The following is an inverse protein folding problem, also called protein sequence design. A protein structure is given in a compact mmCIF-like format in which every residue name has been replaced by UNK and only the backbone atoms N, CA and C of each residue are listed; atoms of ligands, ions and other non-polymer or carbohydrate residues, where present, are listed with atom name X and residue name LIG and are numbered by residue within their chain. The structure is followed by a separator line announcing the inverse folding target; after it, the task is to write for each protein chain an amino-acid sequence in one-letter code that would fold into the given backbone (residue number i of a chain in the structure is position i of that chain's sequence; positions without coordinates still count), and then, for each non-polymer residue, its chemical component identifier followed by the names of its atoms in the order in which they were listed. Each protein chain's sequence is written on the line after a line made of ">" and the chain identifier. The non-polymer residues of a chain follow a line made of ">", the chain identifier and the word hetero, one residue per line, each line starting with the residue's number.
data_IF_725213434012
#
_entry.id   IF_725213434012
#
_cell.length_a   1.000
_cell.length_b   1.000
_cell.length_c   1.000
_cell.angle_alpha   90.00
_cell.angle_beta   90.00
_cell.angle_gamma   90.00
#
_symmetry.space_group_name_H-M   'P 1'
#
loop_
_entity.id
_entity.type
_entity.pdbx_description
1 polymer ?
#
# COMPACT_ATOMS: atom_id res chain seq x y z
N UNK A 1 48.48 21.53 39.40
CA UNK A 1 47.16 21.81 38.78
C UNK A 1 46.60 22.79 38.17
N UNK A 2 46.75 22.88 36.88
CA UNK A 2 46.76 23.76 36.08
C UNK A 2 45.00 23.11 35.32
N UNK A 3 43.92 23.93 35.25
CA UNK A 3 42.75 23.39 34.86
C UNK A 3 42.71 23.91 34.17
N UNK A 4 42.79 23.89 32.36
CA UNK A 4 42.78 24.16 30.98
C UNK A 4 41.09 23.79 30.34
N UNK A 5 40.73 25.38 30.52
CA UNK A 5 39.35 25.67 30.11
C UNK A 5 39.05 25.06 28.45
N UNK A 6 38.22 24.51 28.32
CA UNK A 6 37.93 23.43 26.88
C UNK A 6 37.05 24.73 26.42
N UNK A 7 37.02 25.64 25.65
CA UNK A 7 36.06 26.61 24.88
C UNK A 7 35.71 25.40 23.82
N UNK A 8 34.35 24.82 24.11
CA UNK A 8 33.62 24.29 22.93
C UNK A 8 33.67 25.31 22.03
N UNK A 9 33.90 25.56 21.16
CA UNK A 9 33.27 26.09 19.91
C UNK A 9 31.76 26.08 19.30
N UNK A 10 30.68 26.59 20.11
CA UNK A 10 29.42 26.77 19.30
C UNK A 10 29.45 26.97 18.11
N UNK A 11 29.07 26.11 17.26
CA UNK A 11 29.28 26.34 15.82
C UNK A 11 27.86 26.75 15.99
N UNK A 12 27.66 28.41 14.59
CA UNK A 12 26.38 28.86 14.52
C UNK A 12 25.85 27.74 13.66
N UNK A 13 24.41 27.36 14.17
CA UNK A 13 23.73 27.17 13.59
C UNK A 13 22.79 27.79 13.22
N UNK A 14 22.92 27.67 11.21
CA UNK A 14 22.54 28.22 10.29
C UNK A 14 20.31 28.14 10.51
N UNK A 15 20.35 29.65 10.97
CA UNK A 15 18.72 29.00 10.77
C UNK A 15 18.68 29.04 9.06
N UNK A 16 17.43 27.95 9.20
CA UNK A 16 16.68 27.41 7.70
C UNK A 16 17.00 28.44 6.46
N UNK A 17 17.02 28.85 5.87
CA UNK A 17 16.73 30.10 5.00
C UNK A 17 15.79 29.68 3.62
N UNK A 18 14.91 30.39 3.25
CA UNK A 18 13.90 29.93 2.11
C UNK A 18 14.88 30.66 0.88
N UNK A 19 15.13 29.74 -0.08
CA UNK A 19 15.42 29.89 -1.42
C UNK A 19 14.49 29.61 -2.31
N UNK A 20 14.24 30.53 -3.33
CA UNK A 20 13.27 30.91 -4.91
C UNK A 20 13.86 30.39 -5.96
N UNK A 21 12.93 29.44 -6.27
CA UNK A 21 13.47 28.47 -7.81
C UNK A 21 11.90 29.54 -8.70
N UNK A 22 12.86 29.95 -9.89
CA UNK A 22 11.62 30.49 -10.94
C UNK A 22 12.25 30.93 -12.29
N UNK A 23 11.64 31.03 -13.14
CA UNK A 23 12.00 31.68 -14.45
C UNK A 23 12.52 32.63 -15.01
N UNK A 24 13.04 33.49 -13.81
CA UNK A 24 13.91 34.72 -14.21
C UNK A 24 14.97 35.16 -12.70
N UNK A 25 15.57 35.98 -12.86
CA UNK A 25 17.18 36.08 -11.70
C UNK A 25 16.30 37.60 -11.05
N UNK A 26 15.31 38.41 -11.47
CA UNK A 26 15.12 39.58 -11.31
C UNK A 26 14.27 39.17 -9.62
N UNK A 27 13.43 38.00 -10.19
CA UNK A 27 12.43 38.06 -8.68
C UNK A 27 12.18 36.91 -8.10
N UNK A 28 13.74 35.97 -8.58
CA UNK A 28 13.93 34.50 -7.97
C UNK A 28 15.24 34.92 -7.84
N UNK A 29 15.86 33.69 -6.80
CA UNK A 29 17.06 33.22 -6.78
C UNK A 29 17.85 32.33 -7.60
N UNK A 30 16.99 31.64 -8.12
CA UNK A 30 17.79 30.71 -8.74
C UNK A 30 16.61 30.33 -10.39
N UNK A 31 17.36 29.78 -11.59
CA UNK A 31 16.39 29.59 -12.41
C UNK A 31 16.36 27.81 -12.21
N UNK A 32 16.86 27.37 -11.92
CA UNK A 32 16.65 25.55 -11.83
C UNK A 32 17.24 25.32 -10.46
N UNK A 33 16.37 23.84 -9.99
CA UNK A 33 16.40 23.33 -8.79
C UNK A 33 17.75 22.93 -8.47
N UNK A 34 18.36 22.27 -9.57
CA UNK A 34 19.64 21.98 -9.23
C UNK A 34 20.68 22.74 -8.71
N UNK A 35 20.63 24.18 -9.43
CA UNK A 35 21.29 25.31 -9.08
C UNK A 35 21.17 25.71 -7.27
N UNK A 36 19.66 25.53 -6.88
CA UNK A 36 19.17 26.14 -5.75
C UNK A 36 19.31 24.77 -4.70
N UNK A 37 19.85 23.63 -5.10
CA UNK A 37 20.23 22.27 -4.22
C UNK A 37 21.56 22.59 -3.92
N UNK A 38 22.12 22.74 -5.10
CA UNK A 38 23.96 23.24 -4.68
C UNK A 38 24.33 23.87 -3.60
N UNK A 39 23.56 25.38 -4.18
CA UNK A 39 23.83 25.96 -3.09
C UNK A 39 23.05 26.51 -1.44
N UNK A 40 22.15 25.90 -1.47
CA UNK A 40 21.48 25.48 -0.22
C UNK A 40 22.21 24.87 0.90
N UNK A 41 22.20 25.23 2.09
CA UNK A 41 22.45 24.73 3.35
C UNK A 41 21.18 23.42 3.98
N UNK A 42 21.97 22.52 4.86
CA UNK A 42 21.71 21.55 4.91
C UNK A 42 20.47 22.57 6.34
N UNK A 43 19.05 22.00 5.75
CA UNK A 43 18.13 22.48 6.85
C UNK A 43 17.10 23.83 5.86
N UNK A 44 17.19 23.68 4.63
CA UNK A 44 17.14 24.86 3.90
C UNK A 44 15.74 24.64 2.99
N UNK A 45 14.88 25.41 2.60
CA UNK A 45 13.66 25.71 1.90
C UNK A 45 13.84 25.68 0.74
N UNK A 46 13.41 25.10 -0.05
CA UNK A 46 13.73 25.77 -2.20
C UNK A 46 12.07 25.54 -1.96
N UNK A 47 11.49 26.73 -2.22
CA UNK A 47 10.56 27.37 -3.20
C UNK A 47 10.18 27.74 -4.62
N UNK A 48 9.71 26.42 -5.23
CA UNK A 48 9.60 26.45 -6.18
C UNK A 48 8.13 26.93 -7.43
N UNK A 49 8.60 28.12 -8.12
CA UNK A 49 7.52 28.42 -8.59
C UNK A 49 7.09 27.20 -9.68
N UNK A 50 5.89 27.47 -10.24
CA UNK A 50 5.22 26.74 -11.30
C UNK A 50 5.86 26.57 -12.43
N UNK A 51 6.10 25.64 -13.42
CA UNK A 51 7.06 25.42 -14.21
C UNK A 51 7.56 23.74 -14.95
N UNK A 52 8.02 23.67 -15.93
CA UNK A 52 8.63 22.57 -16.60
C UNK A 52 10.29 22.56 -16.00
N UNK A 53 10.53 21.51 -15.01
CA UNK A 53 11.86 21.62 -15.23
C UNK A 53 12.75 20.38 -15.75
N UNK A 54 13.14 20.98 -16.86
CA UNK A 54 13.49 19.31 -17.47
C UNK A 54 15.07 19.29 -16.76
N UNK A 55 15.08 18.41 -15.52
CA UNK A 55 16.00 18.43 -14.74
C UNK A 55 16.08 17.02 -13.81
N UNK A 56 17.67 16.72 -13.80
CA UNK A 56 17.64 15.83 -12.54
C UNK A 56 18.28 15.97 -11.85
N UNK A 57 17.79 15.49 -10.22
CA UNK A 57 17.51 16.01 -9.07
C UNK A 57 18.76 14.84 -8.19
N UNK A 58 19.22 15.88 -7.33
CA UNK A 58 20.04 14.41 -6.24
C UNK A 58 20.57 14.93 -5.53
N UNK A 59 19.79 15.06 -3.36
CA UNK A 59 20.13 15.83 -2.55
C UNK A 59 21.44 13.99 -2.11
N UNK A 60 21.99 15.04 -1.35
CA UNK A 60 22.96 13.99 -0.66
C UNK A 60 24.03 14.36 0.50
N UNK A 61 23.35 13.96 1.58
CA UNK A 61 24.10 14.55 2.65
C UNK A 61 23.91 15.78 3.40
N UNK A 62 22.52 16.37 3.62
CA UNK A 62 22.06 17.55 3.53
C UNK A 62 20.19 17.19 3.66
N UNK A 63 19.76 18.00 4.51
CA UNK A 63 18.50 18.43 5.06
C UNK A 63 17.87 18.85 3.85
N UNK A 64 16.97 18.70 3.13
CA UNK A 64 16.03 19.79 2.17
C UNK A 64 14.67 19.79 2.26
N UNK A 65 14.00 21.24 2.40
CA UNK A 65 12.70 20.70 1.96
C UNK A 65 12.66 21.55 0.43
N UNK A 66 12.03 20.60 -0.51
CA UNK A 66 11.58 21.12 -1.95
C UNK A 66 9.80 21.06 -2.02
N UNK A 67 9.36 22.09 -2.12
CA UNK A 67 8.15 23.03 -2.39
C UNK A 67 7.30 23.62 -3.33
N UNK A 68 6.40 23.02 -3.88
CA UNK A 68 5.27 23.93 -4.48
C UNK A 68 5.24 25.34 -4.32
N UNK A 69 5.72 26.07 -4.67
CA UNK A 69 5.07 27.31 -4.32
C UNK A 69 3.29 28.00 -4.17
N UNK A 70 3.00 26.96 -5.08
CA UNK A 70 1.50 27.44 -5.25
C UNK A 70 1.20 28.11 -6.75
N UNK A 71 0.19 28.23 -6.92
CA UNK A 71 -0.57 29.28 -8.26
C UNK A 71 -0.42 28.21 -9.63
N UNK A 72 0.39 26.91 -9.40
CA UNK A 72 -0.01 25.93 -10.45
C UNK A 72 0.97 24.44 -9.99
N UNK A 73 1.17 24.00 -11.29
CA UNK A 73 2.21 22.83 -11.45
C UNK A 73 3.57 23.13 -11.24
N UNK A 74 4.11 21.89 -10.96
CA UNK A 74 6.25 22.29 -10.94
C UNK A 74 5.97 20.52 -11.68
N UNK A 75 6.48 20.37 -12.64
CA UNK A 75 6.79 18.97 -12.76
C UNK A 75 9.00 19.08 -12.99
N UNK A 76 8.86 18.18 -12.13
CA UNK A 76 10.14 17.41 -12.66
C UNK A 76 10.25 16.63 -13.77
N UNK A 77 11.04 16.90 -15.13
CA UNK A 77 10.88 16.27 -16.32
C UNK A 77 12.48 15.32 -16.29
N UNK A 78 12.34 14.04 -16.35
CA UNK A 78 13.38 13.43 -16.51
C UNK A 78 14.32 13.10 -17.86
N UNK A 79 13.44 13.78 -18.70
CA UNK A 79 13.71 13.28 -20.05
C UNK A 79 14.17 11.72 -20.80
N UNK A 80 14.15 10.73 -19.77
CA UNK A 80 14.22 9.47 -19.98
C UNK A 80 15.94 9.28 -20.14
N UNK A 81 16.31 10.40 -19.22
CA UNK A 81 17.75 10.55 -19.01
C UNK A 81 18.55 9.78 -18.13
N UNK A 82 17.80 10.44 -17.09
CA UNK A 82 18.05 9.46 -15.32
C UNK A 82 16.72 9.73 -14.73
N UNK A 83 16.91 9.34 -13.72
CA UNK A 83 15.85 9.56 -12.34
C UNK A 83 15.45 10.81 -12.52
N UNK A 84 14.32 11.09 -12.04
CA UNK A 84 13.55 12.79 -12.04
C UNK A 84 14.69 13.34 -10.55
N UNK A 85 14.32 12.39 -9.39
CA UNK A 85 15.12 12.60 -7.97
C UNK A 85 15.81 11.26 -7.24
N UNK A 86 17.01 12.11 -7.13
CA UNK A 86 17.48 10.86 -5.98
C UNK A 86 17.79 11.71 -4.60
N UNK A 87 17.58 10.88 -3.23
CA UNK A 87 18.21 11.30 -2.24
C UNK A 87 18.92 10.25 -1.32
N UNK A 88 19.80 10.51 -1.03
CA UNK A 88 20.99 9.07 -0.71
C UNK A 88 22.22 10.09 0.48
N UNK A 89 22.37 9.30 1.27
CA UNK A 89 23.23 9.27 2.38
C UNK A 89 22.63 8.82 3.70
N UNK A 90 23.31 8.82 4.65
CA UNK A 90 22.85 7.75 5.93
C UNK A 90 22.25 8.74 6.97
N UNK A 91 22.34 9.76 6.72
CA UNK A 91 21.24 10.67 7.93
C UNK A 91 20.68 11.71 6.97
N UNK A 92 20.01 11.94 5.87
CA UNK A 92 19.84 13.05 4.51
C UNK A 92 18.11 12.81 5.15
N UNK A 93 17.55 13.84 4.88
CA UNK A 93 16.48 13.75 5.42
C UNK A 93 15.62 14.99 4.17
N UNK A 94 14.68 14.33 3.74
CA UNK A 94 14.28 15.25 2.18
C UNK A 94 12.85 15.54 2.61
N UNK A 95 12.14 16.81 2.42
CA UNK A 95 10.89 16.62 2.02
C UNK A 95 10.42 17.19 0.64
N UNK A 96 9.53 16.56 -0.14
CA UNK A 96 8.84 16.86 -1.52
C UNK A 96 7.62 17.20 -1.55
N UNK A 97 7.32 18.09 -1.94
CA UNK A 97 5.79 18.55 -1.42
C UNK A 97 5.24 19.54 -3.21
N UNK A 98 3.68 18.86 -3.57
CA UNK A 98 3.30 19.38 -4.56
C UNK A 98 3.83 19.08 -6.02
N UNK A 99 4.90 18.29 -6.20
CA UNK A 99 5.90 18.04 -7.02
C UNK A 99 5.49 17.25 -8.19
N UNK A 100 5.38 17.49 -9.87
CA UNK A 100 5.16 15.87 -10.23
C UNK A 100 6.55 15.82 -10.86
N UNK A 101 7.00 14.18 -10.39
CA UNK A 101 8.19 13.63 -10.90
C UNK A 101 7.51 12.93 -12.24
N UNK A 102 8.10 13.31 -13.46
CA UNK A 102 8.22 12.27 -14.76
C UNK A 102 8.62 12.28 -15.99
N UNK A 103 8.29 11.07 -16.25
CA UNK A 103 9.68 10.50 -17.55
C UNK A 103 10.91 10.87 -17.50
N UNK A 104 11.15 9.79 -15.94
CA UNK A 104 12.86 9.26 -15.39
C UNK A 104 12.30 8.17 -16.13
N UNK A 105 14.22 8.04 -16.23
CA UNK A 105 14.33 6.13 -16.61
C UNK A 105 15.44 6.17 -15.78
N UNK A 106 15.30 4.53 -15.22
CA UNK A 106 16.86 4.10 -14.22
C UNK A 106 17.01 2.50 -14.91
N UNK A 107 18.39 2.33 -15.23
CA UNK A 107 18.98 1.07 -14.92
C UNK A 107 18.99 0.51 -13.68
N UNK A 108 19.24 0.62 -12.19
CA UNK A 108 19.22 0.43 -11.04
C UNK A 108 17.86 0.69 -10.04
N UNK A 109 16.85 0.96 -10.59
CA UNK A 109 15.48 1.22 -9.99
C UNK A 109 15.31 2.24 -9.67
N UNK A 110 14.09 2.79 -9.28
CA UNK A 110 13.46 3.87 -9.10
C UNK A 110 13.78 5.71 -10.11
N UNK A 111 12.86 4.77 -11.44
CA UNK A 111 12.54 5.37 -12.86
C UNK A 111 12.91 7.34 -12.37
N UNK A 112 11.56 7.42 -11.43
CA UNK A 112 10.72 8.64 -11.16
C UNK A 112 11.52 9.26 -9.81
N UNK A 113 11.52 8.14 -8.52
CA UNK A 113 12.10 8.84 -7.30
C UNK A 113 12.75 7.37 -6.70
N UNK A 114 14.20 7.94 -6.23
CA UNK A 114 14.90 6.90 -5.41
C UNK A 114 15.44 7.66 -4.11
N UNK A 115 14.77 6.97 -3.10
CA UNK A 115 15.12 7.25 -1.36
C UNK A 115 16.36 6.06 -1.26
N UNK A 116 17.54 6.63 -0.92
CA UNK A 116 18.55 5.65 -0.86
C UNK A 116 19.89 5.69 0.29
N UNK A 117 20.34 4.74 0.43
CA UNK A 117 21.36 4.37 1.35
C UNK A 117 21.66 5.60 2.88
N UNK A 118 20.00 4.59 3.32
CA UNK A 118 19.54 5.49 4.76
C UNK A 118 18.54 6.96 5.00
N UNK A 119 18.66 7.48 3.70
CA UNK A 119 17.67 8.66 3.49
C UNK A 119 16.14 8.17 4.23
N UNK A 120 15.94 9.56 4.30
CA UNK A 120 14.25 9.71 4.24
C UNK A 120 13.86 10.82 3.74
N UNK A 121 12.59 9.98 3.72
CA UNK A 121 11.68 11.60 2.82
C UNK A 121 10.34 11.23 3.05
N UNK A 122 9.33 12.81 3.52
CA UNK A 122 8.65 12.48 3.06
C UNK A 122 8.06 13.19 2.00
N UNK A 123 7.09 12.36 1.11
CA UNK A 123 6.96 12.72 0.02
C UNK A 123 5.26 13.04 -0.27
N UNK A 124 4.87 14.51 -0.27
CA UNK A 124 3.34 14.78 0.36
C UNK A 124 3.22 15.27 -0.87
N UNK A 125 1.31 15.09 -1.47
CA UNK A 125 1.15 16.03 -2.34
C UNK A 125 1.26 15.96 -3.66
N UNK A 126 2.26 14.98 -3.76
CA UNK A 126 3.12 14.66 -5.07
C UNK A 126 2.30 13.82 -6.11
N UNK A 127 2.92 13.83 -7.37
CA UNK A 127 2.36 13.26 -8.57
C UNK A 127 3.84 12.27 -9.14
N UNK A 128 3.84 11.00 -8.82
CA UNK A 128 5.37 9.94 -9.58
C UNK A 128 4.41 9.46 -10.93
N UNK A 129 4.47 9.92 -12.43
CA UNK A 129 4.17 9.56 -13.45
C UNK A 129 4.91 8.94 -14.20
N UNK A 130 4.72 8.01 -15.23
CA UNK A 130 4.95 7.75 -16.59
C UNK A 130 6.45 7.65 -16.63
N UNK A 131 7.16 6.93 -15.36
CA UNK A 131 8.42 6.72 -14.93
C UNK A 131 9.21 5.36 -15.85
N UNK A 132 10.25 4.88 -15.94
CA UNK A 132 10.68 3.56 -16.06
C UNK A 132 11.71 3.30 -15.50
N UNK A 133 11.64 1.83 -15.51
CA UNK A 133 13.06 1.33 -14.65
C UNK A 133 13.32 -0.08 -15.87
N UNK A 134 14.54 -0.41 -15.71
CA UNK A 134 15.22 -2.17 -15.98
C UNK A 134 14.93 -2.59 -14.74
N UNK A 135 14.46 -2.24 -13.51
CA UNK A 135 14.79 -3.41 -12.51
C UNK A 135 13.88 -2.53 -11.75
N UNK A 136 13.63 -2.45 -10.46
CA UNK A 136 13.06 -2.28 -9.24
C UNK A 136 12.12 -0.51 -9.33
N UNK A 137 11.08 -0.64 -8.88
CA UNK A 137 10.22 0.16 -8.50
C UNK A 137 10.28 1.33 -9.50
N UNK A 138 9.44 1.31 -10.48
CA UNK A 138 9.49 2.44 -11.65
C UNK A 138 8.88 3.58 -11.74
N UNK A 139 8.45 3.97 -10.90
CA UNK A 139 7.68 4.83 -9.91
C UNK A 139 8.85 5.47 -8.78
N UNK A 140 8.69 4.61 -8.05
CA UNK A 140 9.56 5.25 -6.45
C UNK A 140 10.34 3.84 -6.02
N UNK A 141 11.58 3.95 -5.83
CA UNK A 141 12.25 3.01 -5.19
C UNK A 141 12.32 3.86 -3.67
N UNK A 142 11.89 3.42 -2.52
CA UNK A 142 11.95 3.50 -1.15
C UNK A 142 13.20 2.32 -0.58
N UNK A 143 14.39 2.06 -0.32
CA UNK A 143 14.79 1.82 0.03
C UNK A 143 15.49 2.46 1.69
N UNK A 144 15.51 3.62 1.68
CA UNK A 144 15.54 5.08 2.77
C UNK A 144 14.38 4.17 3.94
N UNK A 145 13.93 5.36 4.45
CA UNK A 145 12.64 5.34 5.53
C UNK A 145 12.12 6.35 5.02
N UNK A 146 10.44 7.17 5.72
CA UNK A 146 10.18 8.10 5.17
C UNK A 146 8.24 7.73 5.45
N UNK A 147 7.91 8.79 5.02
CA UNK A 147 6.16 8.88 5.04
C UNK A 147 5.67 8.95 3.23
N UNK A 148 5.20 8.48 2.70
CA UNK A 148 3.92 8.92 1.25
C UNK A 148 2.55 8.94 1.41
N UNK A 149 2.29 10.22 1.33
CA UNK A 149 1.33 10.61 1.70
C UNK A 149 0.58 11.89 0.99
N UNK A 150 -0.77 10.95 0.48
CA UNK A 150 -1.64 11.93 -0.41
C UNK A 150 -0.63 11.98 -2.02
N UNK A 151 -0.59 10.90 -2.23
CA UNK A 151 0.50 10.89 -3.69
C UNK A 151 -0.09 9.98 -4.72
N UNK A 152 -0.06 10.28 -5.74
CA UNK A 152 -0.45 9.55 -6.80
C UNK A 152 0.64 8.62 -7.77
N UNK A 153 0.92 7.35 -7.61
CA UNK A 153 2.08 6.79 -8.80
C UNK A 153 0.95 6.18 -9.45
N UNK A 154 1.55 6.36 -10.68
CA UNK A 154 0.66 6.10 -11.61
C UNK A 154 1.30 5.69 -13.18
N UNK A 155 1.07 4.83 -14.13
CA UNK A 155 1.49 4.76 -15.31
C UNK A 155 2.97 4.40 -15.47
N UNK A 156 4.16 3.82 -14.00
CA UNK A 156 5.12 3.76 -13.85
C UNK A 156 5.35 1.92 -14.43
N UNK A 157 6.54 1.80 -15.16
CA UNK A 157 7.18 0.62 -15.77
C UNK A 157 8.03 0.11 -14.82
N UNK A 158 8.20 -0.94 -14.61
CA UNK A 158 9.10 -1.93 -13.89
C UNK A 158 9.68 -3.36 -14.68
N UNK A 159 11.17 -3.22 -15.23
CA UNK A 159 11.17 -4.64 -15.90
C UNK A 159 12.03 -5.89 -15.14
N UNK A 160 11.78 -5.65 -13.68
CA UNK A 160 11.45 -6.15 -12.42
C UNK A 160 10.18 -6.08 -11.80
N UNK A 161 10.43 -6.07 -10.00
CA UNK A 161 9.34 -5.89 -9.31
C UNK A 161 8.87 -4.52 -8.76
N UNK A 162 7.79 -4.24 -8.79
CA UNK A 162 7.39 -2.94 -8.35
C UNK A 162 7.39 -1.99 -9.24
N UNK A 163 5.95 -2.30 -10.14
CA UNK A 163 5.96 -1.53 -11.37
C UNK A 163 5.48 0.20 -10.78
N UNK A 164 4.91 0.04 -10.07
CA UNK A 164 5.13 1.80 -9.00
C UNK A 164 5.97 1.97 -8.03
N UNK A 165 5.67 1.00 -7.06
CA UNK A 165 6.79 1.74 -5.83
C UNK A 165 7.59 0.32 -6.07
N UNK A 166 8.63 0.51 -5.63
CA UNK A 166 9.56 -0.52 -4.64
C UNK A 166 9.30 -0.71 -3.01
N UNK A 167 9.59 -1.11 -2.43
CA UNK A 167 9.51 -1.02 -0.79
C UNK A 167 11.11 -1.88 -0.25
N UNK A 168 12.09 -1.58 0.13
CA UNK A 168 12.99 -2.69 0.55
C UNK A 168 13.48 -1.58 1.86
N UNK A 169 14.63 -2.61 2.30
CA UNK A 169 15.51 -1.70 3.27
C UNK A 169 14.86 -1.32 4.89
N UNK A 170 15.73 -1.75 6.03
CA UNK A 170 14.98 -2.12 7.20
C UNK A 170 14.77 -0.45 8.02
N UNK A 171 14.29 0.20 7.28
CA UNK A 171 13.82 2.01 8.03
C UNK A 171 11.99 1.76 7.86
N UNK A 172 11.51 2.10 9.06
CA UNK A 172 10.04 2.29 8.99
C UNK A 172 9.59 3.15 7.77
N UNK A 173 8.29 2.67 6.95
CA UNK A 173 7.97 3.55 5.55
C UNK A 173 6.61 3.50 6.05
N UNK A 174 5.72 4.25 5.65
CA UNK A 174 4.32 4.25 5.87
C UNK A 174 3.42 5.18 4.27
N UNK A 175 2.28 4.57 4.06
CA UNK A 175 1.93 4.94 3.15
C UNK A 175 0.50 5.48 3.48
N UNK A 176 -0.28 6.34 3.37
CA UNK A 176 -1.35 7.42 3.65
C UNK A 176 -2.29 8.07 2.32
N UNK A 177 -3.65 7.41 2.33
CA UNK A 177 -4.40 8.06 1.20
C UNK A 177 -3.40 8.23 -0.11
N UNK A 178 -2.76 6.81 -0.14
CA UNK A 178 -2.14 7.22 -1.82
C UNK A 178 -2.49 6.48 -2.81
N UNK A 179 -2.89 6.93 -4.18
CA UNK A 179 -3.36 6.10 -5.34
C UNK A 179 -2.22 5.32 -6.07
N UNK A 180 -2.16 4.56 -6.68
CA UNK A 180 -1.08 3.07 -7.26
C UNK A 180 -2.07 2.87 -8.12
N UNK A 181 -1.75 3.32 -9.40
CA UNK A 181 -2.47 3.05 -10.14
C UNK A 181 -2.43 2.81 -11.65
N UNK A 182 -2.21 1.96 -12.34
CA UNK A 182 -2.00 1.53 -14.15
C UNK A 182 -0.28 1.31 -14.35
N UNK A 183 -0.09 0.48 -13.18
CA UNK A 183 1.23 0.53 -13.09
C UNK A 183 1.95 -0.72 -13.62
N UNK A 184 2.96 -1.09 -14.22
CA UNK A 184 3.11 -2.49 -14.35
C UNK A 184 4.92 -2.99 -14.27
N UNK A 185 4.72 -3.90 -13.67
CA UNK A 185 5.76 -4.61 -13.50
C UNK A 185 6.03 -6.40 -13.81
N UNK A 186 6.93 -6.99 -13.34
CA UNK A 186 7.10 -8.22 -13.32
C UNK A 186 6.48 -8.82 -12.33
N UNK A 187 7.17 -9.14 -11.04
CA UNK A 187 5.78 -8.94 -9.65
C UNK A 187 5.42 -8.28 -8.92
N UNK A 188 4.28 -7.47 -8.39
CA UNK A 188 3.75 -6.62 -7.87
C UNK A 188 3.77 -5.46 -8.94
N UNK A 189 2.91 -5.20 -9.60
CA UNK A 189 2.67 -4.07 -10.84
C UNK A 189 2.28 -3.11 -10.01
N UNK A 190 1.50 -2.61 -9.03
CA UNK A 190 1.40 -1.60 -8.13
C UNK A 190 2.56 -1.73 -7.13
N UNK A 191 3.44 -2.45 -6.62
CA UNK A 191 3.98 -2.63 -5.42
C UNK A 191 5.08 -3.80 -5.24
N UNK A 192 6.27 -3.63 -5.13
CA UNK A 192 6.86 -4.43 -4.57
C UNK A 192 7.59 -4.43 -3.07
N UNK A 193 7.79 -5.34 -2.34
CA UNK A 193 8.15 -5.25 -0.58
C UNK A 193 8.69 -6.60 -0.80
N UNK A 194 10.08 -6.00 -0.47
CA UNK A 194 11.76 -6.45 -0.13
C UNK A 194 12.01 -6.37 1.40
N UNK A 195 12.00 -6.34 2.39
CA UNK A 195 12.32 -6.01 3.70
C UNK A 195 11.97 -7.15 4.50
N UNK A 196 12.84 -6.82 5.77
CA UNK A 196 12.78 -7.63 6.61
C UNK A 196 12.54 -6.84 7.91
N UNK A 197 12.02 -7.43 8.83
CA UNK A 197 11.22 -6.70 10.23
C UNK A 197 9.92 -6.35 9.82
N UNK A 198 9.27 -5.67 10.48
CA UNK A 198 7.95 -4.93 11.06
C UNK A 198 8.13 -3.40 10.23
N UNK A 199 8.07 -2.90 8.60
CA UNK A 199 8.74 -1.82 8.37
C UNK A 199 7.61 -0.80 7.64
N UNK A 200 6.50 -2.00 6.96
CA UNK A 200 5.33 -0.98 5.60
C UNK A 200 4.04 -0.97 6.36
N UNK A 201 3.56 0.37 6.53
CA UNK A 201 2.11 0.05 6.65
C UNK A 201 1.11 1.06 5.50
N UNK A 202 0.24 0.62 4.91
CA UNK A 202 -0.38 1.41 4.03
C UNK A 202 -1.80 1.50 4.53
N UNK A 203 -2.10 2.90 4.73
CA UNK A 203 -3.53 3.01 5.39
C UNK A 203 -4.23 4.02 4.43
N UNK A 204 -5.74 3.52 3.92
CA UNK A 204 -6.34 4.20 3.13
C UNK A 204 -5.85 4.43 1.65
N UNK A 205 -5.22 3.39 1.30
CA UNK A 205 -4.57 3.67 0.06
C UNK A 205 -5.55 2.51 -1.19
N UNK A 206 -5.56 3.15 -2.45
CA UNK A 206 -5.82 2.30 -3.72
C UNK A 206 -4.88 1.78 -4.56
N UNK A 207 -5.15 0.57 -4.49
CA UNK A 207 -4.74 0.01 -5.49
C UNK A 207 -5.44 -0.37 -6.73
N UNK A 208 -5.05 0.34 -7.72
CA UNK A 208 -5.85 0.17 -8.79
C UNK A 208 -5.78 0.05 -10.31
N UNK A 209 -6.00 -1.26 -11.20
CA UNK A 209 -5.41 -1.46 -12.49
C UNK A 209 -4.01 -1.49 -12.78
N UNK A 210 -3.47 -2.21 -11.73
CA UNK A 210 -2.28 -2.49 -11.84
C UNK A 210 -2.17 -3.66 -12.49
N UNK A 211 -0.81 -4.34 -13.07
CA UNK A 211 -0.77 -5.31 -14.12
C UNK A 211 0.79 -5.66 -13.96
N UNK A 212 0.49 -7.18 -13.19
CA UNK A 212 1.88 -7.97 -12.93
C UNK A 212 1.93 -9.10 -14.56
N UNK A 213 3.45 -9.24 -14.64
CA UNK A 213 3.50 -9.92 -16.09
C UNK A 213 3.91 -11.44 -15.46
N UNK A 214 4.15 -11.49 -14.20
CA UNK A 214 4.21 -12.73 -13.30
C UNK A 214 2.75 -12.42 -12.54
N UNK A 215 3.26 -12.18 -10.95
CA UNK A 215 2.47 -12.29 -9.81
C UNK A 215 2.16 -11.49 -9.09
N UNK A 216 0.92 -11.05 -8.40
CA UNK A 216 0.51 -10.06 -7.55
C UNK A 216 0.44 -9.00 -8.04
N UNK A 217 -1.03 -8.50 -9.25
CA UNK A 217 -1.10 -7.82 -10.01
C UNK A 217 -0.88 -6.23 -9.48
N UNK A 218 -1.52 -6.10 -7.53
CA UNK A 218 -1.11 -5.27 -6.84
C UNK A 218 0.09 -4.93 -6.27
N UNK A 219 -0.09 -6.39 -5.53
CA UNK A 219 0.79 -6.03 -4.53
C UNK A 219 1.95 -7.53 -4.77
N UNK A 220 2.98 -7.48 -4.49
CA UNK A 220 4.28 -8.61 -4.24
C UNK A 220 4.87 -9.05 -3.40
N UNK A 221 4.76 -9.71 -2.01
CA UNK A 221 5.62 -9.48 -1.31
C UNK A 221 6.27 -10.93 -1.38
N UNK A 222 8.11 -10.00 -1.30
CA UNK A 222 9.00 -10.63 -1.64
C UNK A 222 10.21 -10.75 -0.87
N UNK A 223 9.91 -12.46 -0.02
CA UNK A 223 10.80 -13.18 1.07
C UNK A 223 12.52 -13.05 0.84
N UNK A 224 12.94 -12.35 1.77
CA UNK A 224 14.52 -12.80 1.51
C UNK A 224 14.94 -14.02 2.27
N UNK A 225 15.22 -14.63 1.26
CA UNK A 225 15.67 -16.24 0.97
C UNK A 225 16.85 -16.31 2.28
N UNK A 226 16.36 -17.45 3.20
CA UNK A 226 17.87 -17.46 4.22
C UNK A 226 17.55 -16.46 5.83
N UNK A 227 16.41 -15.40 5.86
CA UNK A 227 16.47 -14.86 6.93
C UNK A 227 15.07 -15.87 7.94
N UNK A 228 15.01 -15.29 8.71
CA UNK A 228 14.25 -16.43 9.42
C UNK A 228 13.11 -15.78 10.71
N UNK A 229 13.25 -14.33 10.09
CA UNK A 229 12.52 -13.27 10.31
C UNK A 229 11.43 -13.09 9.60
N UNK A 230 10.23 -13.43 9.70
CA UNK A 230 8.83 -13.07 8.96
C UNK A 230 8.74 -12.38 8.59
N UNK A 231 8.69 -11.00 7.34
CA UNK A 231 8.54 -10.11 7.52
C UNK A 231 6.55 -9.91 7.36
N UNK A 232 6.56 -9.04 7.35
CA UNK A 232 4.53 -8.29 7.41
C UNK A 232 4.85 -7.41 7.19
N UNK A 233 3.52 -6.90 5.99
CA UNK A 233 3.43 -5.77 5.11
C UNK A 233 1.51 -5.52 5.81
N UNK A 234 1.34 -4.58 6.38
CA UNK A 234 0.14 -4.31 6.97
C UNK A 234 -0.93 -3.17 6.03
N UNK A 235 -1.74 -3.71 5.69
CA UNK A 235 -2.96 -2.84 4.59
C UNK A 235 -4.27 -2.78 5.59
N UNK A 236 -4.31 -1.25 5.99
CA UNK A 236 -5.32 -0.88 6.28
C UNK A 236 -6.89 -0.30 5.82
N UNK A 237 -7.37 -0.21 5.62
CA UNK A 237 -8.94 0.25 4.95
C UNK A 237 -8.30 0.69 3.53
N UNK A 238 -8.03 -0.50 2.71
CA UNK A 238 -7.15 -0.13 1.34
C UNK A 238 -8.27 -0.78 0.17
N UNK A 239 -8.19 -0.44 -0.79
CA UNK A 239 -8.78 -0.66 -2.04
C UNK A 239 -8.23 -1.14 -3.01
N UNK A 240 -8.01 -2.82 -3.11
CA UNK A 240 -7.48 -3.37 -4.82
C UNK A 240 -8.31 -3.62 -5.89
N UNK A 241 -8.44 -2.84 -6.55
CA UNK A 241 -9.42 -3.40 -7.35
C UNK A 241 -9.35 -2.93 -8.92
N UNK A 242 -9.73 -3.66 -10.19
CA UNK A 242 -9.10 -4.30 -11.13
C UNK A 242 -7.78 -4.41 -11.12
N UNK A 243 -7.38 -5.19 -10.17
CA UNK A 243 -5.51 -5.74 -10.68
C UNK A 243 -5.50 -7.01 -11.55
N UNK A 244 -4.19 -7.11 -11.84
CA UNK A 244 -4.11 -8.08 -13.00
C UNK A 244 -2.64 -8.48 -12.86
N UNK A 245 -2.60 -10.03 -12.99
CA UNK A 245 -1.52 -10.97 -12.85
C UNK A 245 -1.74 -12.13 -14.15
N UNK A 246 -0.62 -11.91 -15.13
CA UNK A 246 -0.76 -12.82 -16.20
C UNK A 246 0.02 -14.06 -15.76
N UNK A 247 0.22 -14.39 -14.10
CA UNK A 247 0.39 -16.17 -13.60
C UNK A 247 -0.70 -16.24 -13.14
N UNK A 248 -0.21 -15.68 -11.48
CA UNK A 248 -0.92 -16.03 -10.29
C UNK A 248 -1.82 -14.52 -8.84
N UNK A 249 -2.37 -14.59 -8.51
CA UNK A 249 -2.54 -13.91 -7.26
C UNK A 249 -3.12 -12.34 -8.21
N UNK A 250 -3.63 -12.48 -8.43
CA UNK A 250 -4.45 -11.05 -9.57
C UNK A 250 -4.55 -9.64 -8.55
N UNK A 251 -4.52 -9.85 -7.04
CA UNK A 251 -4.34 -8.51 -6.64
C UNK A 251 -2.82 -9.01 -6.01
N UNK A 252 -2.58 -10.01 -5.08
CA UNK A 252 -1.57 -10.21 -3.93
C UNK A 252 -0.71 -11.30 -4.22
N UNK A 253 0.05 -11.31 -4.11
CA UNK A 253 0.92 -12.86 -4.26
C UNK A 253 2.29 -12.27 -3.27
N UNK A 254 2.61 -13.22 -2.40
CA UNK A 254 3.02 -13.44 -1.24
C UNK A 254 4.22 -14.87 -1.55
N UNK A 255 5.48 -14.47 -1.53
CA UNK A 255 6.46 -15.37 -1.81
C UNK A 255 7.22 -15.80 -0.42
N UNK A 256 7.68 -16.77 -0.39
CA UNK A 256 8.36 -17.78 0.88
C UNK A 256 8.06 -17.22 2.32
N UNK A 257 8.82 -16.57 3.41
CA UNK A 257 8.43 -16.47 4.68
C UNK A 257 7.21 -15.09 5.54
N UNK A 258 7.03 -14.55 4.46
CA UNK A 258 5.98 -13.39 4.74
C UNK A 258 5.18 -13.21 4.93
N UNK A 259 4.10 -12.60 5.33
CA UNK A 259 2.73 -12.22 5.94
C UNK A 259 2.11 -11.21 5.19
N UNK A 260 1.38 -11.35 4.78
CA UNK A 260 0.51 -10.26 4.09
C UNK A 260 -0.70 -10.26 5.07
N UNK A 261 -1.01 -9.07 5.36
CA UNK A 261 -2.52 -8.80 6.34
C UNK A 261 -2.95 -7.43 6.00
N UNK A 262 -4.15 -7.32 5.55
CA UNK A 262 -5.79 -6.53 5.56
C UNK A 262 -6.53 -6.75 6.51
N UNK A 263 -6.40 -5.95 6.87
CA UNK A 263 -8.08 -4.87 7.64
C UNK A 263 -8.81 -4.00 7.28
N UNK A 264 -10.15 -4.53 7.38
CA UNK A 264 -11.38 -3.44 6.97
C UNK A 264 -11.16 -2.64 5.54
N UNK A 265 -10.53 -3.90 4.42
CA UNK A 265 -10.35 -3.80 2.99
C UNK A 265 -10.84 -4.41 2.41
N UNK A 266 -10.93 -3.78 0.95
CA UNK A 266 -12.04 -4.41 0.09
C UNK A 266 -10.94 -5.03 -1.30
N UNK A 267 -11.39 -6.12 -1.70
CA UNK A 267 -10.63 -6.44 -2.87
C UNK A 267 -11.69 -6.70 -3.85
N UNK A 268 -11.78 -6.15 -5.16
CA UNK A 268 -12.74 -6.03 -6.23
C UNK A 268 -12.27 -6.31 -7.33
N UNK A 269 -12.91 -7.16 -8.26
CA UNK A 269 -12.28 -7.44 -9.58
C UNK A 269 -11.27 -7.64 -10.21
N UNK A 270 -10.40 -8.43 -9.24
CA UNK A 270 -9.14 -8.56 -9.46
C UNK A 270 -8.91 -9.48 -9.72
N UNK A 271 -7.84 -10.40 -11.06
CA UNK A 271 -7.71 -10.92 -11.68
C UNK A 271 -6.39 -11.84 -12.16
N UNK A 272 -6.73 -13.34 -12.26
CA UNK A 272 -5.09 -13.89 -12.15
C UNK A 272 -5.44 -14.76 -13.85
N UNK A 273 -4.66 -14.85 -14.76
CA UNK A 273 -4.88 -15.58 -15.85
C UNK A 273 -4.93 -16.97 -15.37
N UNK A 274 -3.85 -17.66 -14.08
CA UNK A 274 -4.25 -19.67 -14.04
C UNK A 274 -4.60 -19.60 -12.79
N UNK A 275 -4.24 -18.76 -11.24
CA UNK A 275 -4.86 -19.82 -10.07
C UNK A 275 -4.80 -18.32 -9.54
N UNK A 276 -5.34 -18.53 -8.34
CA UNK A 276 -5.56 -17.08 -7.35
C UNK A 276 -6.13 -15.87 -7.59
N UNK A 277 -7.55 -15.89 -7.79
CA UNK A 277 -8.10 -14.48 -9.02
C UNK A 277 -7.56 -13.33 -7.76
N UNK A 278 -7.66 -13.54 -6.18
CA UNK A 278 -7.35 -12.36 -5.32
C UNK A 278 -5.60 -12.52 -4.95
N UNK A 279 -5.77 -14.02 -4.10
CA UNK A 279 -4.23 -14.10 -3.52
C UNK A 279 -3.57 -15.57 -4.07
N UNK A 280 -2.61 -15.19 -4.61
CA UNK A 280 -1.50 -16.55 -4.67
C UNK A 280 -0.78 -16.36 -3.06
N UNK A 281 -0.49 -17.40 -2.34
CA UNK A 281 0.01 -17.36 -0.82
C UNK A 281 1.02 -18.72 -1.11
N UNK A 282 2.17 -17.64 -0.90
CA UNK A 282 3.08 -19.32 -0.12
C UNK A 282 3.75 -18.97 1.35
N UNK A 283 3.06 -18.30 2.17
CA UNK A 283 2.97 -18.02 3.22
C UNK A 283 2.14 -17.52 3.47
N UNK A 284 1.18 -17.10 4.85
CA UNK A 284 0.74 -16.27 5.40
C UNK A 284 -0.16 -15.10 4.83
N UNK A 285 -1.46 -15.54 4.44
CA UNK A 285 -2.56 -14.44 4.38
C UNK A 285 -3.01 -14.01 5.07
N UNK A 286 -3.34 -13.00 5.91
CA UNK A 286 -4.78 -12.72 7.40
C UNK A 286 -5.38 -11.44 6.57
N UNK A 287 -6.85 -12.24 6.80
CA UNK A 287 -7.85 -11.07 6.43
C UNK A 287 -8.57 -10.75 7.32
N UNK A 288 -9.17 -9.79 7.61
CA UNK A 288 -9.79 -9.20 9.46
C UNK A 288 -10.56 -7.97 8.74
N UNK A 289 -11.96 -8.43 8.70
CA UNK A 289 -13.03 -7.42 8.36
C UNK A 289 -12.70 -7.13 7.29
N UNK A 290 -12.56 -8.32 5.73
CA UNK A 290 -12.62 -7.62 4.83
C UNK A 290 -13.70 -8.37 3.74
N UNK A 291 -13.71 -7.38 2.42
CA UNK A 291 -14.73 -8.01 1.65
C UNK A 291 -14.15 -8.07 -0.10
N UNK A 292 -14.44 -9.30 0.07
CA UNK A 292 -13.77 -10.04 -1.51
C UNK A 292 -14.85 -10.18 -2.39
N UNK A 293 -15.17 -9.27 -3.60
CA UNK A 293 -15.88 -9.07 -4.57
C UNK A 293 -15.27 -9.50 -6.03
N UNK A 294 -15.90 -10.52 -6.60
CA UNK A 294 -15.76 -10.82 -7.96
C UNK A 294 -14.25 -10.66 -8.61
N UNK A 295 -13.04 -11.33 -7.51
CA UNK A 295 -12.21 -11.55 -7.73
C UNK A 295 -11.76 -13.46 -8.56
N UNK A 296 -11.45 -13.41 -9.68
CA UNK A 296 -11.83 -14.51 -10.81
C UNK A 296 -9.99 -14.40 -11.00
N UNK A 297 -10.40 -16.06 -11.95
CA UNK A 297 -9.04 -16.69 -12.43
C UNK A 297 -9.71 -16.89 -13.84
N UNK A 298 -9.09 -15.98 -14.69
CA UNK A 298 -9.64 -16.07 -16.30
C UNK A 298 -9.25 -17.91 -17.04
N UNK A 299 -8.57 -18.48 -16.61
CA UNK A 299 -8.29 -19.42 -16.90
C UNK A 299 -9.52 -20.60 -16.89
N UNK A 300 -10.21 -21.43 -18.44
CA UNK A 300 -11.71 -21.47 -18.10
C UNK A 300 -11.15 -23.21 -17.13
N UNK A 301 -12.21 -22.87 -15.92
CA UNK A 301 -12.41 -24.05 -15.08
C UNK A 301 -11.27 -24.40 -13.29
N UNK A 302 -10.99 -22.81 -13.75
CA UNK A 302 -10.09 -22.72 -12.30
C UNK A 302 -10.96 -21.35 -11.70
N UNK A 303 -11.73 -21.21 -10.32
CA UNK A 303 -12.23 -19.80 -10.22
C UNK A 303 -12.02 -20.31 -8.33
N UNK A 304 -11.24 -20.13 -8.30
CA UNK A 304 -10.60 -19.99 -6.69
C UNK A 304 -10.40 -18.17 -6.76
N UNK A 305 -10.54 -17.92 -5.44
CA UNK A 305 -10.42 -15.94 -4.69
C UNK A 305 -8.67 -16.46 -4.56
N UNK A 306 -8.42 -17.71 -3.09
CA UNK A 306 -7.21 -17.89 -2.80
C UNK A 306 -6.41 -19.27 -3.18
N UNK A 307 -5.37 -18.61 -3.57
CA UNK A 307 -4.77 -20.60 -3.68
C UNK A 307 -3.43 -20.49 -2.71
N UNK A 308 -3.23 -21.22 -1.80
CA UNK A 308 -1.49 -21.82 -1.33
C UNK A 308 -0.72 -22.82 -2.03
N UNK A 309 0.50 -22.25 -1.74
CA UNK A 309 1.27 -23.24 -2.50
C UNK A 309 2.08 -24.85 -1.93
N UNK A 310 1.71 -23.84 -0.95
CA UNK A 310 2.20 -25.16 0.55
C UNK A 310 1.50 -25.16 1.75
N UNK A 311 1.97 -26.62 2.14
CA UNK A 311 1.39 -26.65 3.70
C UNK A 311 1.48 -25.85 4.83
N UNK A 312 2.34 -25.18 4.55
CA UNK A 312 2.70 -23.88 5.63
C UNK A 312 2.19 -22.36 5.48
N UNK A 313 1.03 -22.24 3.79
CA UNK A 313 0.74 -21.45 3.25
C UNK A 313 -0.67 -20.89 3.62
N UNK A 314 -1.21 -21.15 5.20
CA UNK A 314 -1.96 -20.13 5.23
C UNK A 314 -3.00 -19.28 4.94
N UNK A 315 -4.10 -19.26 4.63
CA UNK A 315 -5.07 -18.37 4.48
C UNK A 315 -6.07 -18.45 5.51
N UNK A 316 -5.98 -17.52 6.81
CA UNK A 316 -7.18 -16.65 7.42
C UNK A 316 -7.82 -15.61 7.82
N UNK A 317 -9.51 -16.24 7.63
CA UNK A 317 -10.17 -15.20 7.26
C UNK A 317 -10.66 -14.62 8.59
N UNK A 318 -11.21 -13.57 9.22
CA UNK A 318 -11.85 -13.50 10.66
C UNK A 318 -12.80 -12.23 9.80
N UNK A 319 -14.14 -12.93 10.05
CA UNK A 319 -15.16 -10.97 9.75
C UNK A 319 -15.18 -10.68 8.20
N UNK A 320 -15.02 -11.88 7.53
CA UNK A 320 -14.75 -11.29 6.40
C UNK A 320 -15.99 -11.58 5.47
N UNK A 321 -16.33 -11.12 4.36
CA UNK A 321 -17.66 -11.64 3.40
C UNK A 321 -16.93 -12.26 2.07
N UNK A 322 -17.18 -12.89 1.46
CA UNK A 322 -16.68 -13.54 0.21
C UNK A 322 -17.35 -13.77 -0.60
N UNK A 323 -17.78 -12.90 -2.24
CA UNK A 323 -18.50 -13.24 -3.38
C UNK A 323 -18.19 -13.48 -4.19
N UNK A 324 -18.27 -14.60 -4.60
CA UNK A 324 -17.49 -14.62 -5.79
C UNK A 324 -18.05 -16.10 -6.76
N UNK A 325 -18.09 -16.16 -7.54
CA UNK A 325 -18.85 -16.87 -8.69
C UNK A 325 -19.00 -18.25 -8.71
N UNK A 326 -17.80 -18.87 -7.46
CA UNK A 326 -17.56 -20.13 -7.09
C UNK A 326 -17.96 -20.84 -6.13
N UNK A 327 -18.23 -22.02 -6.03
CA UNK A 327 -18.94 -22.61 -4.06
C UNK A 327 -17.35 -22.95 -4.16
N UNK A 328 -16.40 -22.64 -4.29
CA UNK A 328 -14.90 -23.17 -3.34
C UNK A 328 -14.03 -21.91 -3.55
N UNK A 329 -13.74 -21.07 -2.23
CA UNK A 329 -13.37 -20.29 -2.64
C UNK A 329 -11.67 -20.64 -2.27
N UNK A 330 -11.33 -21.26 -1.81
CA UNK A 330 -9.70 -21.42 -1.39
C UNK A 330 -9.05 -22.77 -2.77
N UNK A 331 -7.92 -22.86 -2.96
CA UNK A 331 -7.39 -24.49 -3.67
C UNK A 331 -6.04 -24.41 -2.90
N UNK A 332 -5.15 -25.62 -2.74
CA UNK A 332 -3.64 -25.52 -2.72
C UNK A 332 -3.86 -26.77 -1.13
N UNK A 333 -2.29 -27.03 -0.92
CA UNK A 333 -2.23 -27.76 0.61
C UNK A 333 -2.23 -26.87 1.72
N UNK A 334 -2.00 -25.67 1.22
CA UNK A 334 -2.36 -24.85 2.90
C UNK A 334 -3.99 -24.44 3.63
N UNK A 335 -3.97 -24.38 4.87
CA UNK A 335 -4.81 -23.88 5.35
C UNK A 335 -5.98 -23.31 5.37
N UNK A 336 -7.28 -23.32 4.66
CA UNK A 336 -8.17 -22.34 4.88
C UNK A 336 -8.91 -22.09 6.20
N UNK A 337 -8.17 -21.77 7.05
CA UNK A 337 -9.12 -21.26 8.33
C UNK A 337 -10.44 -20.15 8.46
N UNK A 338 -11.21 -20.14 8.16
CA UNK A 338 -11.95 -19.02 8.03
C UNK A 338 -13.10 -19.45 9.76
N UNK A 339 -13.38 -18.15 9.96
CA UNK A 339 -14.04 -17.86 11.44
C UNK A 339 -14.91 -16.27 11.17
N UNK A 340 -16.33 -16.84 11.79
CA UNK A 340 -17.08 -15.78 12.01
C UNK A 340 -17.12 -15.11 10.47
N UNK A 341 -17.61 -15.80 9.40
CA UNK A 341 -17.69 -15.26 8.00
C UNK A 341 -18.26 -15.47 7.21
N UNK A 342 -18.90 -14.89 6.50
CA UNK A 342 -20.25 -15.12 4.99
C UNK A 342 -18.82 -15.43 4.26
N UNK A 343 -19.35 -16.89 3.54
CA UNK A 343 -18.55 -17.65 2.33
C UNK A 343 -19.24 -18.35 1.59
N UNK A 344 -19.47 -18.50 0.29
CA UNK A 344 -19.74 -19.96 -0.63
C UNK A 344 -20.36 -21.31 -0.41
N UNK A 345 -18.41 -21.86 0.54
CA UNK A 345 -19.12 -23.08 0.36
C UNK A 345 -19.58 -23.00 2.24
N UNK A 346 -19.59 -22.08 3.01
CA UNK A 346 -20.42 -22.79 4.59
C UNK A 346 -22.10 -22.90 4.18
N UNK A 347 -22.23 -22.97 5.41
CA UNK A 347 -24.04 -23.68 5.24
C UNK A 347 -24.96 -22.71 5.12
N UNK A 348 -25.87 -22.80 4.40
CA UNK A 348 -27.05 -21.61 4.02
C UNK A 348 -27.46 -21.58 5.52
N UNK A 349 -27.46 -20.66 5.35
CA UNK A 349 -28.92 -19.33 6.27
C UNK A 349 -28.34 -19.69 8.16
N UNK A 350 -27.80 -20.88 8.67
CA UNK A 350 -27.34 -20.98 9.72
C UNK A 350 -26.18 -21.25 10.00
N UNK A 351 -24.90 -20.88 10.76
CA UNK A 351 -23.74 -20.62 11.26
C UNK A 351 -23.39 -22.25 11.58
N UNK A 352 -21.86 -22.11 11.24
CA UNK A 352 -21.37 -23.73 11.90
C UNK A 352 -20.68 -23.21 12.95
N UNK A 353 -20.17 -24.33 13.55
CA UNK A 353 -18.82 -24.35 14.87
C UNK A 353 -18.42 -23.40 14.74
N UNK A 354 -17.98 -22.75 13.65
CA UNK A 354 -17.00 -21.70 13.53
C UNK A 354 -17.22 -20.29 13.42
N UNK A 355 -18.72 -20.29 13.27
CA UNK A 355 -19.74 -18.85 12.87
C UNK A 355 -19.80 -18.79 11.41
N UNK A 356 -19.41 -19.47 10.23
CA UNK A 356 -19.53 -18.85 9.18
C UNK A 356 -20.65 -20.09 8.72
N UNK A 357 -21.00 -18.68 7.72
CA UNK A 357 -22.70 -19.49 6.78
C UNK A 357 -22.46 -18.97 5.53
N UNK A 358 -23.32 -18.75 4.64
CA UNK A 358 -23.22 -18.15 3.17
C UNK A 358 -25.16 -17.93 3.33
N UNK A 359 -25.20 -16.57 2.81
CA UNK A 359 -26.32 -16.16 2.45
C UNK A 359 -26.15 -14.64 1.56
N UNK A 360 -27.28 -14.45 0.84
CA UNK A 360 -27.01 -13.22 0.19
C UNK A 360 -26.11 -11.48 1.34
N UNK A 361 -25.23 -11.40 0.35
CA UNK A 361 -24.93 -10.13 1.87
C UNK A 361 -25.50 -9.27 2.05
N UNK A 362 -26.38 -8.69 1.07
CA UNK A 362 -27.68 -7.30 0.84
C UNK A 362 -27.02 -6.43 0.54
N UNK A 363 -25.64 -6.42 -0.32
CA UNK A 363 -25.14 -4.87 -0.71
C UNK A 363 -26.05 -4.03 -1.49
N UNK A 364 -26.00 -3.12 -0.95
CA UNK A 364 -26.40 -1.30 -2.03
C UNK A 364 -26.59 -1.64 -3.41
N UNK A 365 -25.23 -1.66 -3.55
CA UNK A 365 -25.20 -1.67 -5.03
C UNK A 365 -23.88 -2.62 -5.07
N UNK A 366 -23.94 -4.00 -5.34
CA UNK A 366 -22.76 -5.08 -5.97
C UNK A 366 -22.38 -4.55 -7.56
N UNK A 367 -23.01 -4.63 -8.15
CA UNK A 367 -22.29 -3.91 -9.81
C UNK A 367 -21.86 -2.25 -9.95
N UNK A 368 -22.42 -1.73 -8.82
CA UNK A 368 -21.58 -0.37 -8.91
C UNK A 368 -20.76 -0.05 -8.02
N UNK A 369 -20.13 -1.14 -7.12
CA UNK A 369 -18.97 -1.43 -6.26
C UNK A 369 -19.35 -0.66 -4.86
N UNK A 370 -20.91 -0.59 -4.47
CA UNK A 370 -20.69 -0.02 -3.48
C UNK A 370 -21.32 -1.39 -2.87
N UNK A 371 -20.44 -1.58 -1.55
CA UNK A 371 -20.78 -3.06 -0.70
C UNK A 371 -20.90 -3.06 0.77
N UNK A 372 -21.58 -1.86 1.25
CA UNK A 372 -22.47 -0.96 2.27
C UNK A 372 -23.76 -2.10 2.43
N UNK A 373 -23.96 -2.57 3.78
CA UNK A 373 -25.25 -3.37 3.61
C UNK A 373 -26.36 -2.90 3.45
N UNK A 374 -27.48 -3.39 3.44
CA UNK A 374 -28.91 -3.10 3.67
C UNK A 374 -29.40 -3.67 4.03
N UNK A 375 -30.08 -2.97 5.13
CA UNK A 375 -31.16 -3.48 6.19
C UNK A 375 -31.35 -4.64 6.24
N UNK A 376 -31.95 -5.64 6.89
CA UNK A 376 -31.76 -7.02 7.20
C UNK A 376 -31.00 -8.07 6.43
N UNK A 377 -29.94 -7.10 6.10
CA UNK A 377 -28.81 -8.58 5.69
C UNK A 377 -28.56 -9.55 6.87
N UNK A 378 -28.02 -10.47 6.92
CA UNK A 378 -27.66 -11.64 7.36
C UNK A 378 -25.81 -11.08 8.10
N UNK A 379 -25.41 -10.27 7.26
CA UNK A 379 -23.99 -9.77 7.72
C UNK A 379 -23.95 -8.91 8.72
N UNK A 380 -25.38 -8.27 9.36
CA UNK A 380 -25.29 -7.67 10.63
C UNK A 380 -25.24 -8.21 11.71
N UNK A 381 -24.41 -7.44 12.84
CA UNK A 381 -24.65 -8.21 13.96
C UNK A 381 -23.68 -9.65 13.93
N UNK A 382 -23.40 -9.62 13.10
CA UNK A 382 -23.20 -11.39 12.80
C UNK A 382 -21.75 -11.36 12.96
N UNK A 383 -20.38 -10.69 13.17
CA UNK A 383 -19.17 -10.30 12.84
C UNK A 383 -18.71 -10.89 14.79
N UNK A 384 -17.64 -11.73 15.03
CA UNK A 384 -17.15 -11.68 16.34
C UNK A 384 -15.84 -10.33 16.90
N UNK A 385 -16.75 -9.47 17.62
CA UNK A 385 -15.86 -8.32 18.47
C UNK A 385 -14.72 -8.60 19.34
N UNK A 386 -14.72 -9.99 19.51
CA UNK A 386 -13.51 -10.05 20.53
C UNK A 386 -12.58 -11.33 20.32
N UNK A 387 -12.35 -11.65 19.15
CA UNK A 387 -11.52 -12.12 18.29
C UNK A 387 -10.22 -11.52 18.39
N UNK A 388 -9.29 -12.70 18.12
CA UNK A 388 -8.01 -12.03 18.18
C UNK A 388 -7.17 -12.74 16.96
N UNK A 389 -6.60 -12.23 15.82
CA UNK A 389 -5.94 -12.97 14.49
C UNK A 389 -4.72 -12.25 14.38
N UNK A 390 -3.61 -13.51 15.05
CA UNK A 390 -2.36 -12.66 15.12
C UNK A 390 -2.40 -11.66 15.77
N UNK A 391 -1.70 -10.22 15.64
CA UNK A 391 -1.91 -8.93 16.34
C UNK A 391 -2.67 -8.37 16.36
N UNK A 392 -3.73 -8.62 15.25
CA UNK A 392 -5.05 -7.80 15.50
C UNK A 392 -6.07 -8.16 16.50
N UNK A 393 -6.26 -7.42 17.51
CA UNK A 393 -7.28 -7.25 18.83
C UNK A 393 -8.74 -6.82 17.93
N UNK A 394 -9.55 -7.85 18.08
CA UNK A 394 -11.13 -6.75 17.27
C UNK A 394 -11.41 -5.61 18.20
N UNK A 395 -10.97 -5.37 19.31
CA UNK A 395 -11.27 -4.72 20.88
C UNK A 395 -10.55 -3.44 20.23
N UNK A 396 -9.26 -3.30 19.79
CA UNK A 396 -8.46 -2.20 19.18
C UNK A 396 -8.69 -1.23 17.80
N UNK A 397 -9.71 -2.15 17.06
CA UNK A 397 -10.55 -1.78 15.93
C UNK A 397 -11.43 -0.96 16.05
N UNK A 398 -11.35 0.65 15.99
CA UNK A 398 -12.45 1.50 15.97
C UNK A 398 -13.37 1.50 14.82
N UNK A 399 -12.64 1.66 13.66
CA UNK A 399 -13.66 1.71 12.74
C UNK A 399 -13.50 1.46 11.49
N UNK A 400 -14.49 1.58 10.57
CA UNK A 400 -14.40 0.30 9.62
C UNK A 400 -13.75 1.15 8.24
N UNK A 401 -13.93 0.87 7.27
CA UNK A 401 -13.67 1.37 5.53
C UNK A 401 -14.27 2.69 5.66
N UNK A 402 -15.58 3.26 5.65
CA UNK A 402 -15.55 4.25 5.71
C UNK A 402 -15.46 5.63 6.65
N UNK A 403 -14.68 4.57 7.83
CA UNK A 403 -14.67 5.50 9.27
C UNK A 403 -15.82 5.84 9.94
N UNK A 404 -16.91 4.64 10.16
CA UNK A 404 -17.55 4.80 10.49
C UNK A 404 -17.28 3.97 11.80
N UNK A 405 -17.81 4.08 12.75
CA UNK A 405 -18.15 3.31 14.07
C UNK A 405 -18.02 1.82 13.86
N UNK A 406 -16.92 1.25 14.41
CA UNK A 406 -17.33 -0.45 13.64
C UNK A 406 -17.86 -1.29 14.80
N UNK A 407 -18.36 -0.97 15.70
CA UNK A 407 -19.24 -1.98 17.33
C UNK A 407 -20.84 -1.31 17.30
N UNK A 408 -21.16 -1.11 16.12
CA UNK A 408 -22.28 -0.54 16.08
C UNK A 408 -23.38 -1.74 15.79
N UNK A 409 -24.36 -1.97 17.53
CA UNK A 409 -25.36 -2.70 17.26
C UNK A 409 -26.49 -2.07 16.68
N UNK A 410 -26.98 -3.02 15.57
CA UNK A 410 -28.69 -2.80 15.14
C UNK A 410 -29.60 -3.62 16.15
N UNK A 411 -30.45 -2.45 16.64
CA UNK A 411 -31.43 -3.11 17.40
C UNK A 411 -32.81 -4.09 17.15
N UNK A 412 -32.96 -3.53 15.75
CA UNK A 412 -33.83 -4.85 15.10
C UNK A 412 -33.13 -6.22 14.37
N UNK A 413 -31.56 -6.72 14.39
CA UNK A 413 -31.12 -7.47 13.62
C UNK A 413 -30.67 -8.13 15.27
N UNK A 414 -30.39 -9.72 14.92
CA UNK A 414 -29.97 -10.43 16.15
C UNK A 414 -28.85 -10.66 15.91
N UNK A 415 -28.12 -10.61 17.34
CA UNK A 415 -26.69 -10.94 17.13
C UNK A 415 -26.31 -12.13 17.27
N UNK A 416 -25.40 -12.70 15.94
CA UNK A 416 -25.33 -13.82 15.83
C UNK A 416 -23.77 -14.28 15.97
N UNK A 417 -23.09 -13.43 15.76
CA UNK A 417 -21.26 -13.05 16.01
C UNK A 417 -20.97 -13.28 17.40
N UNK A 418 -21.61 -12.96 18.68
CA UNK A 418 -21.57 -13.02 19.81
C UNK A 418 -22.35 -12.95 20.82
N UNK A 419 -22.08 -13.08 22.01
CA UNK A 419 -23.28 -13.04 22.89
C UNK A 419 -24.69 -11.80 23.21
N UNK A 420 -25.48 -11.98 23.21
CA UNK A 420 -26.35 -11.10 22.63
C UNK A 420 -26.27 -9.52 23.36
N UNK A 421 -25.66 -9.73 24.67
CA UNK A 421 -25.11 -8.48 25.36
C UNK A 421 -23.54 -7.96 25.11
N UNK A 422 -22.86 -8.29 24.47
CA UNK A 422 -21.63 -8.28 24.05
C UNK A 422 -22.04 -6.87 22.46
N UNK A 423 -20.67 -6.59 22.04
CA UNK A 423 -20.41 -5.29 21.26
C UNK A 423 -20.54 -6.21 19.79
N UNK A 424 -21.28 -5.85 19.29
CA UNK A 424 -21.63 -6.56 17.71
C UNK A 424 -20.64 -5.69 16.84
N UNK A 425 -20.06 -6.44 15.61
CA UNK A 425 -19.81 -5.90 14.71
C UNK A 425 -19.95 -6.62 13.29
N UNK A 426 -20.30 -5.83 11.94
CA UNK A 426 -20.99 -6.37 10.74
C UNK A 426 -19.32 -7.29 10.31
N UNK A 427 -19.90 -8.10 9.61
CA UNK A 427 -18.78 -8.79 8.95
C UNK A 427 -18.52 -7.95 7.05
N UNK A 428 -17.54 -8.37 7.02
CA UNK A 428 -16.70 -7.58 5.58
C UNK A 428 -16.22 -6.28 6.06
N UNK A 429 -15.91 -5.36 5.34
CA UNK A 429 -15.28 -3.84 5.34
C UNK A 429 -16.14 -2.90 5.69
N UNK A 430 -17.48 -3.27 5.78
CA UNK A 430 -18.46 -2.03 6.53
C UNK A 430 -18.84 -2.02 7.88
N UNK A 431 -19.75 -1.16 8.33
CA UNK A 431 -20.85 -1.23 9.23
C UNK A 431 -21.62 -0.86 8.95
N UNK A 432 -23.29 -1.36 9.33
CA UNK A 432 -24.06 -0.62 9.06
C UNK A 432 -24.68 0.26 9.37
N UNK A 433 -24.84 1.45 9.00
CA UNK A 433 -25.36 2.70 9.56
C UNK A 433 -27.01 2.26 10.07
N UNK A 434 -27.92 2.39 10.89
CA UNK A 434 -29.50 1.82 11.29
C UNK A 434 -30.09 3.27 10.89
#
# INVERSE_FOLDING_TARGET
>A
MTAALVLAAMGSVSLADTVTVGPNLTDFDYITITAAIANAASGDEILIAPGLYAENLSVSGKDLALRNAGGGAVTVFGQGLDRCFMSTGTTTDVVLEGITFSNGFSTAGGGGVAILNGSTADIIDCVIENNETTFVGGGLILSGGGSVTNTIIRNNIAGSDGGGVDVRGSLAKSFVNCLIEGNTGLEGGGLSYSTTGDIASFEKCTFRNNTATGRGGAVAVLGISGNSNAAFVAFDTCLFSMNHAQSAGGAVWISDQDVFRALNSVFELNSAENIGGVVRNEQVFDAVNCTFVNNDVIAAGVSDSFESNRSDADTNLLNCVVVNASAASHTGPGDFNVSHSLIPEAPVGEANADGNFNADPMFVDLDGGDYTLMAGSAAIDAGNSRAVLGPVDMLDVDTDMNGDIRNLDDPDTENTGVSTWELCVDLGAFEFQP
#
